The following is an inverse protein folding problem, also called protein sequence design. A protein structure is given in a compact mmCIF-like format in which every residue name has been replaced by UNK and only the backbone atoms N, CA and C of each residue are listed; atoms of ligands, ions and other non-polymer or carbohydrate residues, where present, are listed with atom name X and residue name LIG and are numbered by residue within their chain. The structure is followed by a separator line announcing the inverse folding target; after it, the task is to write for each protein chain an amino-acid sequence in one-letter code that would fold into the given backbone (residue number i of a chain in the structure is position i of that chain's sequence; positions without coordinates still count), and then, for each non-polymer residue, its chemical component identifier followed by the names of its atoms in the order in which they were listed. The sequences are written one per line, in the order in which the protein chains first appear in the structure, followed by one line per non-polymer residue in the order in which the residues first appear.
data_IF_396205335991
#
_entry.id   IF_396205335991
#
_cell.length_a   1.000
_cell.length_b   1.000
_cell.length_c   1.000
_cell.angle_alpha   90.00
_cell.angle_beta   90.00
_cell.angle_gamma   90.00
#
_symmetry.space_group_name_H-M   'P 1'
#
loop_
_entity.id
_entity.type
_entity.pdbx_description
1 polymer ?
#
# COMPACT_ATOMS: atom_id res chain seq x y z
N UNK A 1 18.29 11.72 8.95
CA UNK A 1 18.74 10.51 8.59
C UNK A 1 18.60 9.66 7.44
N UNK A 2 19.06 9.83 6.48
CA UNK A 2 18.25 9.19 5.04
C UNK A 2 18.38 7.44 4.97
N UNK A 3 17.39 6.99 5.04
CA UNK A 3 17.26 5.77 5.26
C UNK A 3 17.09 5.01 3.93
N UNK A 4 17.79 3.94 3.54
CA UNK A 4 17.12 3.12 2.52
C UNK A 4 16.28 2.67 2.06
N UNK A 5 15.88 2.49 1.26
CA UNK A 5 14.65 1.80 0.57
C UNK A 5 14.21 0.31 1.23
N UNK A 6 14.84 -0.86 1.55
CA UNK A 6 14.81 -1.99 1.67
C UNK A 6 14.77 -1.49 3.20
N UNK A 7 15.88 -0.96 4.01
CA UNK A 7 15.45 -1.00 5.43
C UNK A 7 14.49 -0.52 6.44
N UNK A 8 13.74 0.93 5.04
CA UNK A 8 12.02 1.45 5.28
C UNK A 8 11.57 0.15 5.14
N UNK A 9 11.26 -0.56 4.53
CA UNK A 9 10.10 -1.57 4.05
C UNK A 9 10.03 -2.59 5.03
N UNK A 10 11.57 -3.09 5.65
CA UNK A 10 11.84 -4.07 6.23
C UNK A 10 11.43 -3.59 7.62
N UNK A 11 11.65 -2.68 8.15
CA UNK A 11 11.34 -2.06 9.84
C UNK A 11 9.85 -1.85 9.65
N UNK A 12 8.92 -1.50 8.37
CA UNK A 12 7.84 -0.76 8.34
C UNK A 12 6.74 -2.30 8.22
N UNK A 13 7.18 -3.22 8.03
CA UNK A 13 6.36 -4.74 7.74
C UNK A 13 6.89 -5.34 9.34
N UNK A 14 7.81 -5.29 9.86
CA UNK A 14 8.14 -6.03 11.17
C UNK A 14 7.05 -5.22 12.25
N UNK A 15 7.05 -3.89 11.87
CA UNK A 15 5.87 -2.87 12.92
C UNK A 15 5.00 -2.93 13.00
N UNK A 16 4.62 -3.06 11.36
CA UNK A 16 2.89 -3.23 10.98
C UNK A 16 2.23 -4.40 11.28
N UNK A 17 3.54 -5.16 11.31
CA UNK A 17 3.02 -7.22 11.76
C UNK A 17 2.92 -7.38 12.89
N UNK A 18 3.63 -6.43 14.09
CA UNK A 18 3.68 -6.51 15.68
C UNK A 18 3.01 -6.16 16.13
N UNK A 19 1.84 -4.87 15.50
CA UNK A 19 0.78 -3.72 16.17
C UNK A 19 -0.32 -5.06 15.55
N UNK A 20 -0.44 -5.40 14.35
CA UNK A 20 -1.80 -6.38 13.68
C UNK A 20 -1.84 -7.38 14.65
N UNK A 21 -0.59 -8.00 14.78
CA UNK A 21 -0.70 -9.40 16.03
C UNK A 21 -1.50 -9.11 17.11
N UNK A 22 -0.59 -7.88 17.72
CA UNK A 22 -0.97 -7.48 18.98
C UNK A 22 -2.71 -7.31 18.92
N UNK A 23 -3.17 -6.78 17.86
CA UNK A 23 -4.64 -6.61 17.54
C UNK A 23 -5.38 -7.83 17.43
N UNK A 24 -4.98 -8.61 16.16
CA UNK A 24 -5.66 -9.79 16.08
C UNK A 24 -5.77 -11.20 17.13
N UNK A 25 -4.93 -10.94 18.53
CA UNK A 25 -5.42 -11.95 19.37
C UNK A 25 -6.61 -11.35 20.21
N UNK A 26 -7.18 -10.05 19.95
CA UNK A 26 -8.79 -10.02 20.09
C UNK A 26 -9.69 -10.35 19.18
N UNK A 27 -9.57 -10.71 18.22
CA UNK A 27 -10.78 -11.34 17.26
C UNK A 27 -10.05 -12.21 16.54
N UNK A 28 -11.07 -13.79 17.20
CA UNK A 28 -11.07 -15.02 16.11
C UNK A 28 -11.69 -14.52 15.16
N UNK A 29 -12.15 -13.59 14.39
CA UNK A 29 -13.13 -13.67 13.42
C UNK A 29 -12.05 -12.87 12.37
N UNK A 30 -11.62 -11.72 12.34
CA UNK A 30 -10.98 -11.06 11.37
C UNK A 30 -9.55 -11.03 11.64
N UNK A 31 -8.85 -11.30 12.72
CA UNK A 31 -7.33 -11.70 12.76
C UNK A 31 -6.90 -11.76 11.82
N UNK A 32 -6.85 -13.12 11.28
CA UNK A 32 -5.90 -13.12 10.16
C UNK A 32 -6.42 -12.48 8.99
N UNK A 33 -7.58 -12.24 8.71
CA UNK A 33 -7.76 -10.62 7.87
C UNK A 33 -6.60 -9.45 7.95
N UNK A 34 -6.63 -9.11 9.09
CA UNK A 34 -6.02 -8.14 9.45
C UNK A 34 -4.47 -8.21 9.44
N UNK A 35 -3.94 -9.47 9.94
CA UNK A 35 -2.88 -9.70 9.56
C UNK A 35 -2.19 -9.96 8.22
N UNK A 36 -2.99 -10.44 7.44
CA UNK A 36 -2.49 -10.64 6.22
C UNK A 36 -3.05 -9.12 5.39
N UNK A 37 -3.33 -8.13 5.67
CA UNK A 37 -4.11 -7.43 5.14
C UNK A 37 -2.65 -5.99 5.30
N UNK A 38 -2.21 -6.14 6.35
CA UNK A 38 -1.29 -4.91 7.32
C UNK A 38 -0.13 -5.47 6.32
N UNK A 39 -0.08 -6.62 6.34
CA UNK A 39 1.46 -7.12 6.32
C UNK A 39 1.15 -7.17 4.44
N UNK A 40 0.39 -6.88 3.62
CA UNK A 40 0.29 -6.59 2.20
C UNK A 40 0.62 -4.97 1.82
N UNK A 41 -0.61 -4.36 3.31
CA UNK A 41 0.10 -2.83 2.93
C UNK A 41 1.21 -2.48 3.23
N UNK A 42 1.90 -3.06 4.03
CA UNK A 42 3.06 -3.02 4.55
C UNK A 42 3.66 -2.68 3.59
N UNK A 43 3.81 -4.11 3.06
CA UNK A 43 5.06 -4.19 1.66
C UNK A 43 5.26 -3.28 0.74
N UNK A 44 3.63 -2.69 0.07
CA UNK A 44 3.79 -2.04 -1.22
C UNK A 44 3.60 -0.49 -0.93
N UNK A 45 2.66 -0.27 0.29
CA UNK A 45 2.44 1.39 0.55
C UNK A 45 3.01 2.30 -0.11
N UNK A 46 4.64 2.02 -0.12
CA UNK A 46 5.41 3.08 -0.53
C UNK A 46 6.18 2.47 -2.01
N UNK A 47 5.74 1.51 -2.66
CA UNK A 47 6.30 1.34 -3.80
C UNK A 47 6.77 2.43 -5.10
N UNK A 48 6.00 3.50 -5.31
CA UNK A 48 5.91 4.22 -6.09
C UNK A 48 7.23 5.35 -5.63
N UNK A 49 7.76 5.33 -4.41
CA UNK A 49 8.92 6.15 -3.98
C UNK A 49 9.85 5.70 -4.59
N UNK A 50 10.02 4.79 -5.51
CA UNK A 50 11.15 4.05 -6.44
C UNK A 50 11.31 4.46 -8.01
N UNK A 51 9.88 5.42 -7.83
CA UNK A 51 10.40 6.11 -9.34
C UNK A 51 11.39 7.05 -9.80
N UNK A 52 12.10 7.13 -10.20
CA UNK A 52 13.03 7.42 -11.17
C UNK A 52 13.10 9.15 -10.17
N UNK A 53 11.72 10.17 -10.58
CA UNK A 53 11.78 11.52 -9.94
C UNK A 53 11.94 11.27 -8.52
N UNK A 54 10.97 10.14 -7.88
CA UNK A 54 10.99 10.23 -6.63
C UNK A 54 12.28 10.04 -6.21
N UNK A 55 13.09 9.34 -6.30
CA UNK A 55 14.34 8.50 -6.50
C UNK A 55 15.59 10.05 -6.15
N UNK A 56 15.29 10.52 -7.22
CA UNK A 56 16.12 11.90 -7.82
C UNK A 56 15.76 13.09 -6.50
N UNK A 57 14.26 12.84 -5.80
CA UNK A 57 14.27 14.24 -4.84
C UNK A 57 14.70 13.56 -3.73
N UNK A 58 14.47 12.05 -3.17
CA UNK A 58 15.29 11.74 -2.12
C UNK A 58 16.40 11.64 -2.02
N UNK A 59 17.19 12.12 -3.26
CA UNK A 59 18.78 11.90 -3.58
C UNK A 59 19.49 13.36 -3.00
N UNK A 60 18.55 13.84 -3.55
CA UNK A 60 18.93 15.32 -3.89
C UNK A 60 18.34 16.46 -2.43
N UNK A 61 17.20 15.83 -2.02
CA UNK A 61 16.41 16.33 -0.88
C UNK A 61 15.85 17.89 -1.43
N UNK A 62 15.57 17.61 -2.63
CA UNK A 62 15.39 18.87 -3.32
C UNK A 62 13.92 18.68 -4.18
N UNK A 63 12.90 19.75 -4.30
CA UNK A 63 11.83 19.37 -4.93
C UNK A 63 10.92 18.53 -4.41
N UNK A 64 9.56 18.36 -5.24
CA UNK A 64 8.38 17.65 -4.27
C UNK A 64 8.46 16.35 -4.94
N UNK A 65 8.02 15.48 -4.48
CA UNK A 65 7.85 13.71 -4.41
C UNK A 65 6.67 13.57 -5.54
N UNK A 66 6.76 13.01 -6.47
CA UNK A 66 5.46 12.78 -7.41
C UNK A 66 4.10 11.83 -6.59
N UNK A 67 3.00 11.66 -6.43
CA UNK A 67 2.20 10.90 -5.73
C UNK A 67 2.49 9.30 -5.44
N UNK A 68 3.35 9.02 -4.53
CA UNK A 68 3.73 7.70 -4.38
C UNK A 68 3.01 6.57 -4.42
N UNK A 69 2.17 6.98 -3.17
CA UNK A 69 1.30 5.82 -2.80
C UNK A 69 0.31 5.49 -4.25
N UNK A 70 0.08 5.73 -5.35
CA UNK A 70 -0.81 4.93 -6.48
C UNK A 70 -0.01 3.92 -6.90
N UNK A 71 1.42 3.45 -7.06
CA UNK A 71 2.02 2.32 -7.00
C UNK A 71 1.51 1.48 -6.63
N UNK A 72 1.61 1.18 -5.13
CA UNK A 72 1.65 0.26 -3.60
C UNK A 72 0.20 -0.15 -4.41
N UNK A 73 -1.13 0.47 -4.41
CA UNK A 73 -2.79 0.35 -4.73
C UNK A 73 -2.30 -0.38 -6.14
N UNK A 74 -1.83 0.13 -7.11
CA UNK A 74 -1.99 -0.49 -8.07
C UNK A 74 -0.99 -1.96 -8.78
N UNK A 75 -0.40 -1.94 -7.64
CA UNK A 75 0.45 -4.00 -7.39
C UNK A 75 -0.71 -4.36 -6.47
N UNK A 76 -1.53 -3.67 -5.23
CA UNK A 76 -2.30 -4.90 -4.70
C UNK A 76 -3.57 -5.11 -5.72
N UNK A 77 -3.95 -4.49 -6.05
CA UNK A 77 -5.42 -4.36 -7.21
C UNK A 77 -5.42 -5.42 -8.54
N UNK A 78 -3.68 -5.36 -8.33
CA UNK A 78 -3.57 -6.64 -10.37
C UNK A 78 -3.34 -7.67 -9.83
N UNK A 79 -3.89 -8.23 -8.84
CA UNK A 79 -4.51 -9.78 -8.28
C UNK A 79 -5.79 -10.13 -8.05
N UNK A 80 -5.83 -11.08 -7.96
CA UNK A 80 -7.42 -11.68 -7.82
C UNK A 80 -8.13 -10.65 -6.23
N UNK A 81 -9.53 -10.50 -6.42
CA UNK A 81 -10.50 -9.63 -5.77
C UNK A 81 -10.52 -10.67 -4.63
N UNK A 82 -9.59 -10.28 -3.34
CA UNK A 82 -10.10 -11.19 -2.29
C UNK A 82 -10.17 -9.82 -1.11
N UNK A 83 -10.93 -9.99 0.14
CA UNK A 83 -10.75 -9.30 1.41
C UNK A 83 -9.88 -8.21 1.49
N UNK A 84 -8.53 -9.31 1.75
CA UNK A 84 -7.28 -8.88 1.86
C UNK A 84 -6.92 -7.85 1.15
N UNK A 85 -6.67 -8.32 0.13
CA UNK A 85 -6.55 -7.15 -0.96
C UNK A 85 -6.81 -5.79 -1.12
N UNK A 86 -8.68 -5.85 -0.86
CA UNK A 86 -9.58 -4.49 -0.72
C UNK A 86 -9.12 -3.78 0.60
N UNK A 87 -8.79 -4.59 1.58
CA UNK A 87 -8.33 -3.72 2.90
C UNK A 87 -6.80 -3.42 2.51
N UNK A 88 -5.85 -3.93 2.42
CA UNK A 88 -4.71 -3.56 2.24
C UNK A 88 -4.66 -1.88 1.08
N UNK A 89 -5.12 -2.35 0.06
CA UNK A 89 -5.40 -1.34 -1.07
C UNK A 89 -5.98 0.24 -0.33
N UNK A 90 -6.36 -0.12 0.64
CA UNK A 90 -7.39 0.95 1.00
C UNK A 90 -6.14 1.56 2.01
N UNK A 91 -5.63 0.58 3.01
CA UNK A 91 -4.74 1.09 4.13
C UNK A 91 -3.80 1.79 3.18
N UNK A 92 -2.80 1.11 2.29
CA UNK A 92 -2.21 1.66 1.55
C UNK A 92 -2.66 2.87 1.07
N UNK A 93 -3.95 3.33 0.51
CA UNK A 93 -4.38 4.59 -0.36
C UNK A 93 -4.08 5.57 0.95
N UNK A 94 -4.30 5.07 2.11
CA UNK A 94 -4.39 5.96 3.49
C UNK A 94 -3.53 6.72 3.93
N UNK A 95 -2.46 5.80 4.16
CA UNK A 95 -1.56 6.21 4.69
C UNK A 95 -0.97 7.66 5.23
N UNK A 96 -1.43 8.42 3.93
CA UNK A 96 -1.14 10.19 3.92
C UNK A 96 -1.71 11.15 4.00
N UNK A 97 -2.96 10.09 3.68
CA UNK A 97 -4.26 10.78 3.59
C UNK A 97 -5.25 11.46 5.17
N UNK A 98 -5.67 12.42 5.17
CA UNK A 98 -6.29 12.79 6.53
C UNK A 98 -7.39 11.49 7.37
N UNK A 99 -7.70 10.40 6.39
CA UNK A 99 -8.79 9.58 7.17
C UNK A 99 -8.79 8.78 6.14
N UNK A 100 -9.85 7.56 6.26
CA UNK A 100 -10.04 6.93 5.30
C UNK A 100 -10.92 7.63 4.51
N UNK A 101 -11.03 6.94 2.98
CA UNK A 101 -11.91 7.34 2.18
C UNK A 101 -13.21 6.80 2.06
N UNK A 102 -14.39 7.46 1.68
CA UNK A 102 -15.86 7.21 1.13
C UNK A 102 -15.99 5.95 0.08
N UNK A 103 -15.83 4.78 0.90
CA UNK A 103 -16.00 3.49 0.05
C UNK A 103 -17.28 3.93 -1.15
N UNK A 104 -17.73 4.11 -0.57
CA UNK A 104 -19.37 4.12 -1.90
C UNK A 104 -18.74 5.18 -3.07
N UNK A 105 -18.46 6.30 -2.95
CA UNK A 105 -17.58 7.38 -3.90
C UNK A 105 -16.43 6.99 -4.78
N UNK A 106 -15.40 6.30 -3.75
CA UNK A 106 -14.21 5.06 -4.46
C UNK A 106 -14.79 4.19 -5.34
N UNK A 107 -15.82 3.47 -5.02
CA UNK A 107 -16.57 2.21 -5.69
C UNK A 107 -17.09 3.01 -7.29
N UNK A 108 -17.86 4.40 -6.80
CA UNK A 108 -18.42 4.64 -8.52
C UNK A 108 -17.34 5.26 -9.14
N UNK A 109 -16.19 5.41 -8.87
CA UNK A 109 -15.32 5.48 -9.77
C UNK A 109 -14.92 4.62 -10.84
N UNK A 110 -15.09 3.49 -10.48
CA UNK A 110 -15.43 2.22 -11.25
C UNK A 110 -14.35 1.06 -11.46
N UNK A 111 -13.91 0.23 -11.91
CA UNK A 111 -13.17 -0.68 -11.88
C UNK A 111 -11.34 -0.21 -12.10
N UNK A 112 -10.61 -0.27 -11.77
CA UNK A 112 -9.02 0.02 -12.09
C UNK A 112 -8.90 1.86 -11.80
N UNK A 113 -10.11 2.03 -10.77
CA UNK A 113 -9.69 3.89 -10.28
C UNK A 113 -10.17 3.60 -8.97
N UNK A 114 -10.73 2.53 -8.09
CA UNK A 114 -10.79 2.89 -6.58
C UNK A 114 -9.62 3.00 -6.23
N UNK A 115 -9.12 4.06 -5.50
CA UNK A 115 -7.81 4.24 -4.42
C UNK A 115 -6.73 5.05 -5.54
N UNK A 116 -7.16 4.82 -7.02
CA UNK A 116 -6.17 4.93 -7.91
C UNK A 116 -6.39 6.41 -8.30
N UNK A 117 -4.96 7.59 -8.56
CA UNK A 117 -4.91 8.63 -8.63
C UNK A 117 -5.33 9.15 -10.08
N UNK A 118 -6.09 10.18 -10.38
CA UNK A 118 -6.56 11.06 -11.63
C UNK A 118 -6.30 12.09 -11.81
N UNK A 119 -5.38 12.54 -11.22
CA UNK A 119 -4.15 13.96 -11.40
C UNK A 119 -3.31 13.98 -12.81
N UNK A 120 -3.22 14.82 -13.39
CA UNK A 120 -2.03 15.03 -14.43
C UNK A 120 -0.98 14.13 -13.70
N UNK A 121 -0.20 13.70 -14.82
CA UNK A 121 1.56 13.55 -14.05
C UNK A 121 2.29 13.97 -14.46
N UNK A 122 3.61 14.39 -14.70
CA UNK A 122 4.52 14.98 -14.94
C UNK A 122 5.08 15.11 -16.68
N UNK A 123 4.27 13.83 -17.40
CA UNK A 123 4.16 13.82 -18.95
C UNK A 123 2.47 14.15 -19.33
N UNK A 124 1.54 15.01 -18.68
CA UNK A 124 0.30 15.30 -18.94
C UNK A 124 -0.36 13.96 -19.27
N UNK A 125 -0.30 12.88 -19.15
CA UNK A 125 -1.13 11.83 -18.96
C UNK A 125 -1.75 11.81 -17.47
N UNK A 126 -2.84 10.74 -17.24
CA UNK A 126 -3.23 10.73 -15.99
C UNK A 126 -2.37 9.71 -15.24
N UNK A 127 -1.92 9.97 -13.84
CA UNK A 127 -1.58 9.84 -13.40
C UNK A 127 -1.05 8.44 -12.66
N UNK A 128 -2.73 7.91 -12.88
CA UNK A 128 -2.55 5.99 -12.65
C UNK A 128 -2.30 5.06 -13.76
N UNK A 129 -2.09 6.14 -15.32
CA UNK A 129 -1.68 5.57 -16.15
C UNK A 129 -0.16 5.60 -16.32
N UNK A 130 0.05 6.80 -15.79
CA UNK A 130 2.04 6.99 -15.73
C UNK A 130 1.77 5.70 -14.97
N UNK A 131 2.04 5.51 -13.21
CA UNK A 131 2.07 4.49 -12.90
C UNK A 131 2.41 2.93 -13.20
N UNK A 132 1.07 3.21 -13.89
CA UNK A 132 0.73 1.45 -14.85
C UNK A 132 1.98 1.45 -15.84
N UNK A 133 2.61 2.38 -16.69
CA UNK A 133 4.02 2.12 -17.26
C UNK A 133 4.83 1.40 -16.43
N UNK A 134 4.58 2.14 -15.63
CA UNK A 134 5.98 2.01 -15.00
C UNK A 134 6.44 0.77 -13.56
N UNK A 135 5.05 0.44 -13.33
CA UNK A 135 5.00 -0.87 -12.29
C UNK A 135 5.52 -2.02 -12.80
N UNK A 136 5.84 -2.31 -13.78
CA UNK A 136 6.86 -3.62 -13.80
C UNK A 136 8.49 -3.16 -13.36
N UNK A 137 8.37 -1.88 -13.75
CA UNK A 137 10.07 -1.81 -13.36
C UNK A 137 10.19 -1.46 -12.27
N UNK A 138 9.32 -0.88 -11.06
CA UNK A 138 8.79 -1.00 -9.53
C UNK A 138 8.80 -2.19 -8.78
N UNK A 139 7.79 -2.86 -9.59
CA UNK A 139 7.82 -4.39 -9.06
C UNK A 139 9.67 -5.36 -9.42
N UNK A 140 9.95 -5.06 -10.10
CA UNK A 140 11.76 -4.82 -10.33
C UNK A 140 12.54 -4.50 -9.61
N UNK A 141 12.49 -3.84 -9.31
CA UNK A 141 13.46 -3.08 -7.99
C UNK A 141 13.01 -3.44 -6.94
N UNK A 142 11.90 -3.20 -6.71
CA UNK A 142 11.41 -3.29 -5.59
C UNK A 142 11.79 -4.94 -4.76
N UNK A 143 12.09 -6.23 -6.00
CA UNK A 143 12.19 -7.75 -5.63
C UNK A 143 13.62 -7.60 -5.46
N UNK A 144 14.59 -6.50 -5.89
CA UNK A 144 15.88 -6.17 -5.38
C UNK A 144 16.17 -6.02 -4.48
N UNK A 145 15.80 -5.09 -3.74
CA UNK A 145 15.64 -4.61 -2.45
C UNK A 145 15.15 -5.37 -1.44
N UNK A 146 14.29 -5.73 -1.32
CA UNK A 146 13.52 -7.04 -0.51
C UNK A 146 13.34 -8.54 -0.56
N UNK A 147 13.77 -9.05 -1.07
CA UNK A 147 14.28 -10.40 -1.80
C UNK A 147 13.99 -11.09 0.09
N UNK A 148 14.40 -10.77 0.76
CA UNK A 148 14.56 -11.97 2.09
C UNK A 148 13.31 -11.55 2.74
N UNK A 149 11.99 -10.99 2.22
CA UNK A 149 10.55 -10.43 2.96
C UNK A 149 10.59 -12.02 2.88
N UNK A 150 9.36 -12.08 3.50
CA UNK A 150 8.49 -13.90 4.11
C UNK A 150 6.96 -13.20 2.50
N UNK A 151 6.45 -14.63 2.38
CA UNK A 151 5.84 -14.49 1.48
C UNK A 151 4.53 -13.74 2.44
N UNK A 152 3.65 -13.02 1.96
CA UNK A 152 1.96 -12.76 2.37
C UNK A 152 1.29 -13.87 2.00
N UNK A 153 0.79 -14.68 3.83
CA UNK A 153 -0.50 -15.67 3.35
C UNK A 153 -1.47 -15.30 2.40
N UNK A 154 -2.04 -15.72 1.85
CA UNK A 154 -3.10 -15.07 0.74
C UNK A 154 -4.29 -15.82 1.10
N UNK A 155 -5.01 -15.14 1.93
CA UNK A 155 -6.70 -15.96 2.16
C UNK A 155 -7.45 -15.34 1.02
N UNK A 156 -8.30 -16.52 0.64
CA UNK A 156 -8.66 -16.67 -0.28
C UNK A 156 -10.41 -16.32 -0.53
N UNK A 157 -10.68 -16.24 0.52
CA UNK A 157 -12.04 -15.98 1.29
C UNK A 157 -12.39 -14.66 1.43
N UNK A 158 -13.71 -14.18 1.03
CA UNK A 158 -14.37 -12.96 1.19
C UNK A 158 -15.00 -12.69 2.31
N UNK A 159 -14.36 -12.48 3.17
CA UNK A 159 -14.69 -12.13 4.53
C UNK A 159 -15.41 -10.58 4.65
N UNK A 160 -16.12 -10.21 4.94
CA UNK A 160 -16.94 -8.85 5.02
C UNK A 160 -15.84 -8.21 6.27
N UNK A 161 -15.27 -6.51 5.37
CA UNK A 161 -14.34 -5.95 6.24
C UNK A 161 -15.61 -4.91 6.94
N UNK A 162 -15.54 -5.33 8.22
CA UNK A 162 -15.90 -3.86 8.86
C UNK A 162 -15.42 -2.84 9.18
N UNK A 163 -15.82 -1.50 9.73
CA UNK A 163 -15.25 -0.36 9.57
C UNK A 163 -14.38 0.03 10.85
N UNK A 164 -14.64 -1.01 11.68
CA UNK A 164 -13.76 -0.81 13.04
C UNK A 164 -12.30 -1.95 12.21
N UNK A 165 -11.85 -3.32 11.25
CA UNK A 165 -11.17 -3.69 10.70
C UNK A 165 -10.06 -2.80 9.62
N UNK A 166 -11.13 -1.86 9.07
CA UNK A 166 -10.57 -0.97 8.62
C UNK A 166 -9.84 0.15 8.98
N UNK A 167 -9.76 0.48 9.77
CA UNK A 167 -9.37 1.31 10.99
C UNK A 167 -8.42 1.03 11.93
N UNK A 168 -8.20 -0.33 12.47
CA UNK A 168 -6.96 -0.99 12.73
C UNK A 168 -6.04 -1.26 11.92
N UNK A 169 -6.52 -1.71 10.39
CA UNK A 169 -5.82 -1.99 9.60
C UNK A 169 -4.96 -0.48 8.99
N UNK A 170 -5.32 0.04 8.71
CA UNK A 170 -4.52 1.67 8.73
C UNK A 170 -3.80 2.13 9.91
N UNK A 171 -4.42 1.94 10.74
CA UNK A 171 -3.72 2.48 12.21
C UNK A 171 -2.19 1.37 12.59
N UNK A 172 -2.34 0.54 12.30
CA UNK A 172 -1.04 -0.50 12.15
C UNK A 172 -0.34 0.08 11.29
N UNK A 173 -0.54 0.28 10.48
CA UNK A 173 0.39 0.93 8.74
C UNK A 173 0.67 2.68 9.48
N UNK A 174 0.40 2.83 9.57
CA UNK A 174 0.71 4.47 10.19
C UNK A 174 1.19 4.77 11.47
N UNK A 175 1.16 3.84 12.07
CA UNK A 175 1.68 4.00 13.59
C UNK A 175 3.70 2.85 13.18
N UNK A 176 3.54 2.63 12.06
CA UNK A 176 4.63 1.93 12.16
C UNK A 176 5.79 2.56 10.70
N UNK A 177 5.20 3.24 9.77
CA UNK A 177 5.72 3.90 9.14
C UNK A 177 6.24 5.64 9.62
#
# INVERSE_FOLDING_TARGET
MEQAYSVHIANVVRDAIANADNTAKHSHKFGELLLAAVRLAAEFHDLGKLDDINQEVLRTNCGKMIHHVDAGVAHIIDGPRTSVRAVAALAAFAHHNPGLPGIVDENEKGTGKVFRDSTPAPDGAVFREYTNRQLSGYRTRHQSCVANLPAVKQLEAKIPAPPLLLRLALSCLVDAD
#
